data_IF_422753338631
#
_entry.id   IF_422753338631
#
_cell.length_a   1.000
_cell.length_b   1.000
_cell.length_c   1.000
_cell.angle_alpha   90.00
_cell.angle_beta   90.00
_cell.angle_gamma   90.00
#
_symmetry.space_group_name_H-M   'P 1'
#
loop_
_entity.id
_entity.type
_entity.pdbx_description
1 polymer ?
#
# COMPACT_ATOMS: atom_id res chain seq x y z
N UNK A 1 -0.83 -22.67 -9.66
CA UNK A 1 0.58 -22.31 -9.62
C UNK A 1 1.79 -23.60 -10.77
N UNK A 2 2.11 -24.55 -10.62
CA UNK A 2 2.42 -25.08 -11.25
C UNK A 2 2.53 -25.11 -12.98
N UNK A 3 1.27 -25.45 -13.38
CA UNK A 3 0.56 -24.60 -15.22
C UNK A 3 1.28 -23.30 -15.48
N UNK A 4 1.51 -22.37 -14.53
CA UNK A 4 1.88 -21.06 -15.03
C UNK A 4 3.55 -21.16 -14.75
N UNK A 5 4.13 -21.92 -13.84
CA UNK A 5 5.58 -21.97 -14.41
C UNK A 5 6.05 -22.52 -15.46
N UNK A 6 5.98 -23.70 -15.99
CA UNK A 6 5.67 -24.79 -17.33
C UNK A 6 5.25 -23.47 -18.20
N UNK A 7 4.25 -22.45 -18.40
CA UNK A 7 4.28 -21.60 -19.86
C UNK A 7 5.21 -20.59 -19.30
N UNK A 8 5.62 -19.83 -18.09
CA UNK A 8 6.75 -19.09 -18.54
C UNK A 8 8.60 -19.73 -19.03
N UNK A 9 8.74 -20.91 -18.80
CA UNK A 9 9.70 -21.55 -19.00
C UNK A 9 9.85 -22.21 -20.22
N UNK A 10 8.87 -22.11 -21.07
CA UNK A 10 8.53 -22.46 -22.35
C UNK A 10 8.79 -20.92 -23.37
N UNK A 11 8.17 -20.26 -23.06
CA UNK A 11 8.29 -18.28 -23.40
C UNK A 11 9.93 -18.15 -23.10
N UNK A 12 10.33 -18.58 -22.04
CA UNK A 12 12.01 -18.10 -22.02
C UNK A 12 12.90 -19.30 -22.77
N UNK A 13 12.82 -20.13 -22.85
CA UNK A 13 13.74 -21.65 -23.82
C UNK A 13 13.15 -20.84 -25.26
N UNK A 14 12.06 -20.66 -25.77
CA UNK A 14 12.01 -20.18 -27.36
C UNK A 14 12.25 -18.81 -27.52
N UNK A 15 12.82 -18.04 -26.44
CA UNK A 15 13.54 -16.59 -26.99
C UNK A 15 14.86 -16.99 -27.10
N UNK A 16 15.69 -17.61 -26.01
CA UNK A 16 16.85 -18.35 -26.08
C UNK A 16 17.10 -19.29 -27.08
N UNK A 17 16.50 -19.99 -28.39
CA UNK A 17 16.34 -20.62 -29.05
C UNK A 17 16.40 -19.97 -30.68
N UNK A 18 15.56 -18.08 -30.30
CA UNK A 18 15.63 -17.58 -31.69
C UNK A 18 17.05 -16.72 -31.18
N UNK A 19 17.49 -16.57 -30.25
CA UNK A 19 18.70 -15.78 -30.14
C UNK A 19 19.71 -16.19 -30.30
N UNK A 20 19.52 -17.71 -29.97
CA UNK A 20 20.98 -18.64 -30.83
C UNK A 20 21.16 -18.72 -32.60
N UNK A 21 19.91 -19.15 -32.90
CA UNK A 21 19.32 -18.44 -34.47
C UNK A 21 19.96 -17.18 -35.22
N UNK A 22 19.60 -16.32 -34.26
CA UNK A 22 20.53 -15.00 -34.61
C UNK A 22 21.88 -14.78 -34.45
N UNK A 23 22.42 -15.60 -33.09
CA UNK A 23 24.20 -15.46 -33.47
C UNK A 23 24.79 -16.44 -34.58
N UNK A 24 24.05 -17.92 -34.85
CA UNK A 24 25.06 -18.56 -35.92
C UNK A 24 24.15 -18.04 -37.37
N UNK A 25 23.07 -17.63 -37.80
CA UNK A 25 23.26 -16.51 -38.67
C UNK A 25 24.35 -15.51 -39.29
N UNK A 26 24.96 -14.93 -38.21
CA UNK A 26 25.88 -13.94 -38.13
C UNK A 26 27.27 -14.66 -38.48
N UNK A 27 27.48 -15.44 -37.99
CA UNK A 27 28.69 -16.00 -38.41
C UNK A 27 29.03 -17.03 -40.21
N UNK A 28 27.99 -17.46 -40.69
CA UNK A 28 27.62 -18.00 -41.81
C UNK A 28 27.69 -16.60 -42.65
N UNK A 29 27.01 -15.50 -42.34
CA UNK A 29 27.58 -14.09 -42.83
C UNK A 29 28.70 -13.78 -43.11
N UNK A 30 29.97 -14.09 -41.88
CA UNK A 30 31.47 -13.63 -41.83
C UNK A 30 32.11 -14.55 -42.71
N UNK A 31 31.49 -16.35 -42.91
CA UNK A 31 32.61 -17.18 -43.64
C UNK A 31 32.34 -16.66 -45.61
N UNK A 32 31.29 -15.86 -45.91
CA UNK A 32 31.11 -15.62 -47.81
C UNK A 32 31.88 -14.45 -47.76
N UNK A 33 32.27 -13.70 -47.12
CA UNK A 33 32.85 -12.62 -47.38
C UNK A 33 34.49 -12.65 -47.74
N UNK A 34 34.68 -13.88 -47.49
CA UNK A 34 36.43 -14.25 -47.58
C UNK A 34 37.14 -15.11 -48.29
N UNK A 35 36.23 -15.19 -49.74
CA UNK A 35 35.78 -16.32 -50.67
C UNK A 35 36.19 -15.06 -52.40
N UNK A 36 35.69 -13.83 -52.13
CA UNK A 36 35.86 -13.09 -52.99
C UNK A 36 37.12 -11.86 -53.30
N UNK A 37 38.06 -12.19 -52.97
CA UNK A 37 39.29 -11.60 -53.09
C UNK A 37 40.08 -11.98 -54.26
N UNK A 38 39.60 -11.97 -55.60
CA UNK A 38 40.30 -12.36 -56.76
C UNK A 38 39.81 -12.17 -58.20
N UNK A 39 39.71 -10.69 -58.38
CA UNK A 39 39.35 -10.49 -60.21
C UNK A 39 39.04 -8.70 -60.04
N UNK A 40 40.54 -8.57 -60.39
CA UNK A 40 40.98 -7.38 -61.14
C UNK A 40 39.59 -6.37 -61.58
N UNK A 41 40.04 -4.98 -61.31
CA UNK A 41 40.46 -3.60 -62.22
C UNK A 41 38.82 -3.50 -63.34
N UNK A 42 39.06 -2.04 -63.19
CA UNK A 42 38.21 -1.30 -63.88
C UNK A 42 36.76 -0.85 -63.52
N UNK A 43 36.35 0.10 -62.72
CA UNK A 43 35.82 1.65 -63.50
C UNK A 43 36.11 2.36 -62.22
N UNK A 44 36.78 3.47 -62.06
CA UNK A 44 36.54 4.83 -60.73
C UNK A 44 35.58 5.88 -61.78
N UNK A 45 35.01 5.90 -60.62
CA UNK A 45 33.54 6.85 -60.41
C UNK A 45 32.34 6.25 -59.89
N UNK A 46 31.77 6.31 -58.75
CA UNK A 46 30.47 6.77 -58.14
C UNK A 46 30.31 5.91 -57.21
N UNK A 47 31.25 6.51 -56.18
CA UNK A 47 31.56 6.19 -54.28
C UNK A 47 31.43 7.11 -53.69
N UNK A 48 30.96 7.87 -53.86
CA UNK A 48 30.92 9.09 -52.66
C UNK A 48 29.26 9.24 -51.85
N UNK A 49 28.43 9.29 -52.21
CA UNK A 49 26.73 9.29 -51.89
C UNK A 49 26.46 8.13 -51.06
N UNK A 50 27.37 6.86 -51.18
CA UNK A 50 26.18 5.80 -50.44
C UNK A 50 26.90 5.77 -48.98
N UNK A 51 28.37 6.22 -48.61
CA UNK A 51 28.88 6.11 -47.38
C UNK A 51 28.29 6.74 -46.45
N UNK A 52 27.76 8.17 -46.92
CA UNK A 52 27.49 9.02 -45.86
C UNK A 52 25.74 9.22 -45.70
N UNK A 53 25.63 8.16 -46.79
CA UNK A 53 23.64 7.51 -46.27
C UNK A 53 23.57 6.48 -45.60
N UNK A 54 25.05 5.85 -45.10
CA UNK A 54 24.46 5.02 -43.95
C UNK A 54 25.14 5.18 -42.59
N UNK A 55 26.00 6.23 -42.95
CA UNK A 55 26.32 6.97 -41.70
C UNK A 55 25.50 7.42 -41.30
N UNK A 56 24.54 7.99 -42.02
CA UNK A 56 23.02 9.42 -41.39
C UNK A 56 22.23 8.13 -40.63
N UNK A 57 22.16 6.51 -41.43
CA UNK A 57 21.16 5.98 -40.74
C UNK A 57 21.62 5.23 -39.63
N UNK A 58 22.71 5.00 -39.39
CA UNK A 58 23.61 4.48 -37.88
C UNK A 58 23.67 5.16 -37.09
N UNK A 59 23.29 6.76 -37.66
CA UNK A 59 23.53 7.70 -36.42
C UNK A 59 21.59 8.06 -35.69
N UNK A 60 21.08 7.67 -36.91
CA UNK A 60 19.34 7.86 -36.69
C UNK A 60 18.95 6.27 -35.99
N UNK A 61 19.35 5.33 -36.01
CA UNK A 61 19.50 4.11 -35.80
C UNK A 61 19.84 3.74 -33.87
N UNK A 62 21.10 4.87 -34.00
CA UNK A 62 21.73 5.12 -33.10
C UNK A 62 20.74 5.67 -31.56
N UNK A 63 20.50 7.35 -32.08
CA UNK A 63 19.69 7.95 -31.14
C UNK A 63 18.40 7.82 -31.26
N UNK A 64 17.27 6.41 -31.69
CA UNK A 64 16.05 5.99 -31.55
C UNK A 64 16.14 4.94 -30.59
N UNK A 65 17.53 3.88 -30.79
CA UNK A 65 18.01 3.25 -29.80
C UNK A 65 18.08 3.45 -28.16
N UNK A 66 19.09 4.80 -28.20
CA UNK A 66 18.99 5.62 -27.17
C UNK A 66 17.32 6.09 -26.25
N UNK A 67 16.49 6.59 -27.39
CA UNK A 67 15.68 7.23 -26.82
C UNK A 67 14.55 6.32 -26.32
N UNK A 68 14.65 5.19 -26.92
CA UNK A 68 13.93 3.89 -26.44
C UNK A 68 14.61 3.02 -25.30
N UNK A 69 15.78 2.92 -24.80
CA UNK A 69 15.82 2.77 -23.77
C UNK A 69 16.04 3.51 -22.80
N UNK A 70 15.60 4.88 -23.20
CA UNK A 70 15.50 5.91 -22.06
C UNK A 70 14.11 5.70 -21.69
N UNK A 71 12.56 5.33 -22.56
CA UNK A 71 11.34 5.10 -22.47
C UNK A 71 11.72 4.06 -21.73
N UNK A 72 12.26 2.74 -22.01
CA UNK A 72 12.42 1.40 -21.83
C UNK A 72 12.07 1.43 -19.97
N UNK A 73 13.60 2.49 -19.92
CA UNK A 73 14.04 2.48 -18.40
C UNK A 73 12.64 3.29 -17.63
N UNK A 74 12.56 4.73 -17.96
CA UNK A 74 11.14 5.54 -17.65
C UNK A 74 10.47 4.38 -16.96
N UNK A 75 9.62 3.55 -18.17
CA UNK A 75 8.20 2.31 -17.76
C UNK A 75 9.17 1.20 -16.61
N UNK A 76 9.93 1.08 -16.70
CA UNK A 76 10.47 0.18 -15.89
C UNK A 76 10.22 0.06 -14.83
N UNK A 77 11.23 1.99 -13.97
CA UNK A 77 10.67 2.54 -13.12
C UNK A 77 9.36 2.71 -12.74
N UNK A 78 8.31 2.94 -13.82
CA UNK A 78 6.83 3.43 -13.04
C UNK A 78 6.24 2.38 -12.62
N UNK A 79 6.75 1.12 -13.75
CA UNK A 79 6.45 -0.30 -13.20
C UNK A 79 6.56 -0.48 -11.47
N UNK A 80 7.99 -0.67 -11.27
CA UNK A 80 8.59 -0.96 -9.99
C UNK A 80 7.68 -0.43 -8.83
N UNK A 81 7.43 1.10 -9.21
CA UNK A 81 6.66 2.23 -8.29
C UNK A 81 5.43 2.04 -7.79
N UNK A 82 4.85 1.18 -9.67
CA UNK A 82 3.33 0.89 -9.28
C UNK A 82 3.59 -0.16 -8.66
N UNK A 83 3.96 -1.51 -8.89
CA UNK A 83 4.29 -2.69 -8.43
C UNK A 83 4.00 -2.62 -6.83
N UNK A 84 4.87 -1.73 -6.10
CA UNK A 84 5.72 -1.26 -4.47
C UNK A 84 3.94 -0.88 -4.14
N UNK A 85 3.62 0.02 -4.72
CA UNK A 85 2.15 1.09 -4.21
C UNK A 85 0.92 -0.25 -4.40
N UNK A 86 1.25 -0.70 -5.26
CA UNK A 86 -0.54 -1.78 -5.18
C UNK A 86 0.18 -2.97 -4.13
N UNK A 87 0.90 -3.42 -4.20
CA UNK A 87 1.71 -3.79 -2.57
C UNK A 87 1.14 -3.57 -1.43
N UNK A 88 1.55 -2.68 -1.05
CA UNK A 88 0.82 -1.80 -0.47
C UNK A 88 -0.51 -1.56 0.11
N UNK A 89 -1.17 -1.13 -0.85
CA UNK A 89 -2.85 -0.79 -1.06
C UNK A 89 -3.42 -2.56 -0.17
N UNK A 90 -2.56 -3.32 -1.01
CA UNK A 90 -3.14 -4.71 -1.03
C UNK A 90 -3.31 -5.12 0.82
N UNK A 91 -2.06 -4.58 1.26
CA UNK A 91 -1.85 -4.81 2.29
C UNK A 91 -2.67 -3.92 3.21
N UNK A 92 -3.00 -2.91 3.05
CA UNK A 92 -3.90 -2.01 3.85
C UNK A 92 -5.48 -2.58 3.48
N UNK A 93 -6.21 -2.94 2.43
CA UNK A 93 -6.72 -3.39 2.42
C UNK A 93 -7.29 -4.61 3.63
N UNK A 94 -6.57 -5.81 3.14
CA UNK A 94 -6.83 -6.76 4.14
C UNK A 94 -6.46 -6.26 5.78
N UNK A 95 -5.43 -5.59 6.14
CA UNK A 95 -5.35 -4.98 7.06
C UNK A 95 -6.80 -4.09 7.80
N UNK A 96 -7.37 -3.50 6.75
CA UNK A 96 -8.75 -2.86 7.42
C UNK A 96 -10.09 -3.45 6.87
N UNK A 97 -10.03 -4.80 6.21
CA UNK A 97 -11.16 -5.25 5.73
C UNK A 97 -12.35 -5.30 6.63
N UNK A 98 -12.33 -5.57 8.25
CA UNK A 98 -13.05 -5.22 9.32
C UNK A 98 -13.69 -4.12 9.80
N UNK A 99 -12.96 -2.82 9.16
CA UNK A 99 -13.27 -1.79 9.19
C UNK A 99 -14.96 -1.32 9.58
N UNK A 100 -15.55 -1.89 8.60
CA UNK A 100 -16.79 -1.49 8.24
C UNK A 100 -17.54 -2.71 9.73
N UNK A 101 -17.12 -3.44 9.84
CA UNK A 101 -18.20 -4.89 10.33
C UNK A 101 -17.49 -4.03 12.36
N UNK A 102 -16.38 -3.31 12.23
CA UNK A 102 -16.04 -2.90 13.66
C UNK A 102 -17.11 -1.68 13.79
N UNK A 103 -16.97 -0.43 12.75
CA UNK A 103 -17.69 0.01 13.05
C UNK A 103 -18.90 -0.05 13.51
N UNK A 104 -20.05 -0.84 12.93
CA UNK A 104 -21.40 -1.17 12.71
C UNK A 104 -20.99 -1.49 14.65
N UNK A 105 -20.12 -2.35 15.17
CA UNK A 105 -20.21 -3.17 16.52
C UNK A 105 -20.09 -1.72 17.79
N UNK A 106 -19.08 -1.07 17.23
CA UNK A 106 -18.67 0.33 18.61
C UNK A 106 -20.13 0.58 19.14
N UNK A 107 -21.65 0.79 18.28
CA UNK A 107 -22.80 1.08 19.54
C UNK A 107 -23.01 0.29 20.43
N UNK A 108 -22.77 -1.14 20.25
CA UNK A 108 -23.66 -2.38 20.98
C UNK A 108 -22.25 -2.26 21.97
N UNK A 109 -21.17 -1.85 21.39
CA UNK A 109 -20.07 -1.90 22.43
C UNK A 109 -20.15 -1.31 24.16
N UNK A 110 -20.69 0.22 23.24
CA UNK A 110 -21.31 1.35 23.86
C UNK A 110 -22.53 1.35 24.85
N UNK A 111 -23.12 0.62 24.26
CA UNK A 111 -24.10 0.25 24.70
C UNK A 111 -24.08 -0.27 25.99
N UNK A 112 -23.48 -1.84 25.74
CA UNK A 112 -23.02 -2.62 26.83
C UNK A 112 -22.20 -1.79 28.06
N UNK A 113 -21.28 -1.19 27.58
CA UNK A 113 -20.95 0.12 28.33
C UNK A 113 -21.78 0.60 29.70
N UNK A 114 -22.44 1.40 29.22
CA UNK A 114 -23.44 1.55 29.54
C UNK A 114 -24.18 0.96 30.52
N UNK A 115 -24.67 -0.44 29.99
CA UNK A 115 -25.25 -1.37 30.66
C UNK A 115 -24.50 -1.52 32.10
N UNK A 116 -23.34 -1.79 31.95
CA UNK A 116 -22.70 -1.98 33.26
C UNK A 116 -22.34 -0.49 34.23
N UNK A 117 -22.28 0.66 33.59
CA UNK A 117 -22.48 1.91 34.31
C UNK A 117 -23.49 1.95 35.20
N UNK A 118 -24.99 1.08 35.01
CA UNK A 118 -26.29 1.21 35.28
C UNK A 118 -26.17 0.25 36.53
N UNK A 119 -25.59 -0.53 36.29
CA UNK A 119 -25.53 -1.40 37.21
C UNK A 119 -24.50 -1.50 38.06
N UNK A 120 -23.65 -0.46 38.09
CA UNK A 120 -22.48 -0.46 39.70
C UNK A 120 -23.59 1.03 40.61
N UNK A 121 -25.05 1.50 40.15
CA UNK A 121 -25.58 2.27 40.97
C UNK A 121 -26.68 1.40 42.20
N UNK A 122 -26.84 -0.16 41.66
CA UNK A 122 -27.94 -1.22 42.45
C UNK A 122 -27.53 -1.79 43.27
N UNK A 123 -27.25 -1.40 44.68
CA UNK A 123 -26.71 -1.99 45.89
C UNK A 123 -27.11 -3.64 45.94
N UNK A 124 -27.12 -4.55 45.50
CA UNK A 124 -27.93 -6.27 45.32
C UNK A 124 -26.88 -6.83 44.65
N UNK A 125 -26.62 -8.22 46.07
CA UNK A 125 -25.80 -9.25 45.63
C UNK A 125 -26.00 -9.66 44.13
N UNK A 126 -26.72 -10.35 43.83
CA UNK A 126 -27.40 -10.76 42.89
C UNK A 126 -26.96 -10.24 41.32
N UNK A 127 -26.90 -8.68 41.79
CA UNK A 127 -26.71 -7.44 40.48
C UNK A 127 -24.83 -8.08 40.56
N UNK A 128 -24.54 -8.11 42.06
CA UNK A 128 -23.31 -7.72 41.54
C UNK A 128 -22.73 -9.21 41.01
N UNK A 129 -22.77 -10.10 41.15
CA UNK A 129 -22.46 -10.90 40.72
C UNK A 129 -23.28 -11.67 39.09
N UNK A 130 -24.14 -11.17 39.16
CA UNK A 130 -24.80 -10.53 37.41
C UNK A 130 -23.49 -9.72 36.46
N UNK A 131 -22.86 -8.92 37.50
CA UNK A 131 -21.60 -7.64 36.65
C UNK A 131 -20.63 -8.36 35.98
N UNK A 132 -20.31 -9.14 37.30
CA UNK A 132 -18.94 -9.37 37.05
C UNK A 132 -18.80 -10.88 36.10
N UNK A 133 -20.08 -11.47 35.94
CA UNK A 133 -20.16 -12.37 34.19
C UNK A 133 -19.95 -11.21 33.19
N UNK A 134 -20.83 -10.22 33.36
CA UNK A 134 -20.88 -9.44 32.00
C UNK A 134 -19.74 -9.07 31.94
N UNK A 135 -18.81 -8.50 32.53
CA UNK A 135 -17.60 -7.79 32.56
C UNK A 135 -16.48 -8.55 32.00
N UNK A 136 -16.48 -9.75 32.51
CA UNK A 136 -16.03 -11.07 31.91
C UNK A 136 -15.78 -11.48 29.86
N UNK A 137 -17.49 -11.27 29.73
CA UNK A 137 -17.83 -10.97 27.98
C UNK A 137 -17.46 -10.02 28.14
N UNK A 138 -17.31 -8.81 28.50
CA UNK A 138 -16.87 -7.86 27.90
C UNK A 138 -15.54 -7.67 27.62
N UNK A 139 -14.54 -8.10 28.79
CA UNK A 139 -13.26 -8.16 28.75
C UNK A 139 -12.68 -9.24 27.71
N UNK A 140 -13.54 -10.10 27.52
CA UNK A 140 -12.94 -11.12 25.91
C UNK A 140 -13.64 -10.31 24.82
N UNK A 141 -14.62 -9.74 24.60
CA UNK A 141 -15.03 -9.63 23.50
C UNK A 141 -13.61 -8.29 22.73
N UNK A 142 -13.56 -7.28 23.85
CA UNK A 142 -12.37 -6.12 23.71
C UNK A 142 -10.76 -6.83 23.42
N UNK A 143 -11.10 -7.54 24.20
CA UNK A 143 -9.62 -8.52 23.96
C UNK A 143 -9.56 -9.25 22.82
N UNK A 144 -10.60 -9.48 22.07
CA UNK A 144 -10.65 -9.90 20.78
C UNK A 144 -10.28 -9.11 19.39
N UNK A 145 -11.29 -8.05 19.91
CA UNK A 145 -10.73 -6.85 18.90
C UNK A 145 -9.63 -6.18 18.93
N UNK A 146 -9.26 -6.19 20.28
CA UNK A 146 -7.48 -5.72 20.10
C UNK A 146 -6.69 -6.33 19.23
N UNK A 147 -7.03 -7.47 19.56
CA UNK A 147 -6.40 -8.67 18.56
C UNK A 147 -6.23 -8.42 17.20
N UNK A 148 -7.43 -7.97 16.82
CA UNK A 148 -7.61 -7.33 15.22
C UNK A 148 -7.26 -5.70 14.82
N UNK A 149 -6.38 -5.67 16.04
CA UNK A 149 -6.16 -4.04 15.82
C UNK A 149 -6.96 -2.78 16.26
N UNK A 150 -7.86 -3.24 17.12
CA UNK A 150 -8.89 -2.11 17.69
C UNK A 150 -8.07 -1.58 18.83
N UNK A 151 -7.80 -0.38 18.91
CA UNK A 151 -7.52 0.57 20.00
C UNK A 151 -8.08 1.89 20.68
N UNK A 152 -8.71 1.68 21.67
CA UNK A 152 -9.41 2.62 22.33
C UNK A 152 -8.37 3.92 22.01
N UNK A 153 -8.58 5.38 22.43
CA UNK A 153 -8.10 6.70 22.19
C UNK A 153 -8.51 6.99 23.70
N UNK A 154 -7.44 7.24 24.84
CA UNK A 154 -7.53 7.70 26.02
C UNK A 154 -7.72 9.41 26.11
N UNK A 155 -9.07 9.68 25.67
CA UNK A 155 -9.10 11.02 25.32
C UNK A 155 -9.02 12.33 26.89
N UNK A 156 -9.42 10.82 28.13
CA UNK A 156 -9.59 12.13 29.33
C UNK A 156 -8.45 12.83 29.52
N UNK A 157 -8.82 13.91 29.96
CA UNK A 157 -7.23 14.56 30.50
C UNK A 157 -6.46 15.12 29.26
N UNK A 158 -6.02 14.72 28.21
CA UNK A 158 -5.69 14.93 27.40
C UNK A 158 -5.71 16.59 26.57
N UNK A 159 -4.94 17.01 25.80
CA UNK A 159 -5.09 17.88 25.11
C UNK A 159 -5.78 17.97 24.41
N UNK A 160 -7.16 18.97 23.98
CA UNK A 160 -7.86 18.86 22.84
C UNK A 160 -7.20 18.75 21.35
N UNK A 161 -7.53 17.40 20.45
CA UNK A 161 -6.74 17.18 19.22
C UNK A 161 -8.12 17.20 18.09
N UNK A 162 -7.83 18.20 17.07
CA UNK A 162 -9.29 17.83 15.86
C UNK A 162 -9.25 17.41 15.54
N UNK A 163 -7.77 15.68 15.05
CA UNK A 163 -7.64 14.70 14.64
C UNK A 163 -7.89 13.52 15.40
N UNK A 164 -8.68 13.99 16.70
CA UNK A 164 -8.37 12.17 17.50
C UNK A 164 -10.18 12.49 18.08
N UNK A 165 -10.79 13.95 18.55
CA UNK A 165 -11.76 14.36 19.24
C UNK A 165 -12.95 14.72 18.62
N UNK A 166 -14.12 14.97 18.73
CA UNK A 166 -15.42 15.60 18.45
C UNK A 166 -15.64 16.54 19.64
N UNK A 167 -15.40 17.73 19.68
CA UNK A 167 -16.08 18.51 21.07
C UNK A 167 -17.76 18.26 20.80
N UNK A 168 -18.41 17.78 21.37
CA UNK A 168 -19.78 18.52 21.54
C UNK A 168 -20.20 18.92 22.83
N UNK A 169 -19.64 19.92 23.83
CA UNK A 169 -20.22 20.80 24.43
C UNK A 169 -18.23 21.16 25.29
N UNK A 170 -18.57 22.37 25.65
CA UNK A 170 -17.51 23.39 25.95
C UNK A 170 -18.16 23.85 27.55
N UNK A 171 -17.00 23.57 28.38
CA UNK A 171 -17.12 24.08 29.73
C UNK A 171 -16.35 24.92 29.88
N UNK A 172 -16.65 26.15 31.40
CA UNK A 172 -15.98 27.07 32.05
C UNK A 172 -14.53 26.30 32.41
N UNK A 173 -13.26 26.55 32.04
CA UNK A 173 -12.49 25.78 33.14
C UNK A 173 -12.40 26.35 34.13
N UNK A 174 -12.12 25.19 35.51
CA UNK A 174 -12.19 25.78 36.79
C UNK A 174 -10.63 25.93 37.36
N UNK A 175 -9.79 25.49 36.52
CA UNK A 175 -8.72 25.82 36.78
C UNK A 175 -7.54 26.36 35.71
N UNK A 176 -6.79 27.26 35.38
CA UNK A 176 -5.75 27.48 34.30
C UNK A 176 -5.74 26.34 33.62
N UNK A 177 -4.89 25.38 34.06
CA UNK A 177 -4.07 24.33 33.96
C UNK A 177 -5.10 23.14 33.14
N UNK A 178 -6.84 23.36 33.22
CA UNK A 178 -7.74 22.66 32.39
C UNK A 178 -8.12 22.81 31.10
N UNK A 179 -7.48 24.46 30.68
CA UNK A 179 -7.86 24.96 29.72
C UNK A 179 -7.59 24.43 28.24
N UNK A 180 -8.07 24.14 27.47
CA UNK A 180 -7.74 23.22 26.37
C UNK A 180 -8.03 21.76 26.58
N UNK A 181 -7.89 21.19 27.73
CA UNK A 181 -8.41 19.99 27.91
C UNK A 181 -9.56 19.29 27.95
N UNK A 182 -9.76 18.07 27.82
CA UNK A 182 -10.86 17.37 27.40
C UNK A 182 -11.20 16.87 29.13
N UNK A 183 -12.14 17.17 29.51
CA UNK A 183 -12.55 16.60 31.22
C UNK A 183 -13.83 15.61 30.88
N UNK A 184 -14.29 15.28 30.38
CA UNK A 184 -14.84 14.11 30.18
C UNK A 184 -15.12 13.59 28.84
N UNK A 185 -15.25 12.50 28.74
CA UNK A 185 -15.51 11.31 27.20
C UNK A 185 -17.24 11.07 27.55
N UNK A 186 -17.74 11.05 26.58
CA UNK A 186 -19.27 11.19 26.53
C UNK A 186 -19.35 9.78 25.41
N UNK A 187 -18.49 9.52 24.83
CA UNK A 187 -18.05 8.40 23.56
C UNK A 187 -17.06 7.90 22.81
N UNK A 188 -16.39 6.89 23.47
CA UNK A 188 -14.52 6.74 23.29
C UNK A 188 -14.69 6.34 21.97
N UNK A 189 -13.32 7.51 21.48
CA UNK A 189 -13.33 6.79 19.96
C UNK A 189 -12.01 5.19 20.02
N UNK A 190 -11.94 4.99 18.81
CA UNK A 190 -11.32 4.13 18.64
C UNK A 190 -10.11 3.86 17.34
N UNK A 191 -9.28 3.72 16.97
CA UNK A 191 -7.98 3.22 16.23
C UNK A 191 -8.34 1.97 15.58
N UNK A 192 -8.35 1.69 14.43
CA UNK A 192 -7.84 0.14 13.61
C UNK A 192 -6.71 0.23 13.16
N UNK A 193 -5.60 -0.50 13.82
CA UNK A 193 -4.60 -0.33 13.71
C UNK A 193 -3.86 0.98 13.47
N UNK A 194 -3.35 2.02 12.68
CA UNK A 194 -2.93 3.04 13.25
C UNK A 194 -3.86 4.42 12.00
N UNK A 195 -5.51 3.98 11.75
CA UNK A 195 -6.39 4.60 11.51
C UNK A 195 -7.08 4.81 12.50
N UNK A 196 -7.66 6.17 12.83
CA UNK A 196 -8.88 6.67 13.13
C UNK A 196 -10.15 5.98 12.71
N UNK A 197 -11.08 5.54 13.38
CA UNK A 197 -11.96 4.77 12.63
C UNK A 197 -13.49 5.20 13.66
N UNK A 198 -12.88 5.91 14.40
CA UNK A 198 -14.28 6.60 15.39
C UNK A 198 -13.56 7.95 16.47
N UNK A 199 -14.25 9.14 16.07
CA UNK A 199 -13.47 10.07 16.93
C UNK A 199 -13.76 9.88 18.38
N UNK A 200 -13.09 10.42 19.69
CA UNK A 200 -13.74 10.25 20.59
C UNK A 200 -14.68 11.83 20.83
N UNK A 201 -15.98 11.53 21.17
CA UNK A 201 -16.70 12.57 21.65
C UNK A 201 -16.36 13.25 23.38
N UNK A 202 -15.84 14.22 23.33
CA UNK A 202 -15.48 15.09 24.33
C UNK A 202 -16.46 16.34 25.00
N UNK A 203 -16.05 16.72 25.99
CA UNK A 203 -16.39 17.78 26.54
C UNK A 203 -14.59 18.48 26.64
N UNK A 204 -14.77 19.96 26.70
CA UNK A 204 -13.56 20.80 26.67
C UNK A 204 -13.70 21.25 27.83
N UNK A 205 -12.77 21.59 28.25
CA UNK A 205 -12.43 23.53 29.38
C UNK A 205 -12.50 24.36 28.55
N UNK A 206 -12.78 25.24 28.24
CA UNK A 206 -12.05 27.07 27.72
C UNK A 206 -12.17 27.78 28.41
#
# INVERSE_FOLDING_TARGET
>A
MKKEKNKAENIINKLLKKNKNMAENKEEKEELTDKTEQSEQETQNEETPKAEQEEAKEDDLATKLEELNKKYLLLYSDFENFRKRKAKEQMELVMNASEGLIKELLPVIDDYERALQNMESQDNEVFAKTKEGMELIYNKLIATLTKKGLKPINAKGEMFDENLHEAIARIPAQNEDEKGKVIDETTKGYYLNDKVIRYSKVVVAM
#
